data_IF_196017411871
#
_entry.id   IF_196017411871
#
_cell.length_a   1.000
_cell.length_b   1.000
_cell.length_c   1.000
_cell.angle_alpha   90.00
_cell.angle_beta   90.00
_cell.angle_gamma   90.00
#
_symmetry.space_group_name_H-M   'P 1'
#
loop_
_entity.id
_entity.type
_entity.pdbx_description
1 polymer ?
#
# COMPACT_ATOMS: atom_id res chain seq x y z
N UNK A 1 -26.53 29.53 19.37
CA UNK A 1 -26.08 27.76 19.88
C UNK A 1 -25.62 27.59 18.58
N UNK A 2 -26.64 27.05 17.24
CA UNK A 2 -26.50 25.74 16.98
C UNK A 2 -25.40 26.38 16.19
N UNK A 3 -25.49 27.33 14.83
CA UNK A 3 -24.29 27.53 14.10
C UNK A 3 -22.76 27.55 15.28
N UNK A 4 -22.82 28.36 16.48
CA UNK A 4 -21.43 27.79 16.49
C UNK A 4 -21.19 26.69 16.85
N UNK A 5 -21.98 25.78 17.23
CA UNK A 5 -21.33 24.36 17.27
C UNK A 5 -20.93 23.39 16.18
N UNK A 6 -21.50 23.99 14.81
CA UNK A 6 -21.61 23.38 13.52
C UNK A 6 -19.80 24.45 13.12
N UNK A 7 -19.88 25.13 13.18
CA UNK A 7 -18.76 26.42 13.01
C UNK A 7 -17.61 25.39 13.84
N UNK A 8 -17.81 25.10 15.36
CA UNK A 8 -16.60 24.29 15.76
C UNK A 8 -16.20 23.28 15.23
N UNK A 9 -17.55 22.57 15.05
CA UNK A 9 -17.13 20.87 14.22
C UNK A 9 -16.14 20.76 12.99
N UNK A 10 -16.59 21.94 12.09
CA UNK A 10 -16.52 22.03 10.65
C UNK A 10 -14.96 21.84 10.86
N UNK A 11 -14.68 23.19 12.05
CA UNK A 11 -13.02 23.72 12.17
C UNK A 11 -12.05 22.06 12.80
N UNK A 12 -12.31 21.64 13.75
CA UNK A 12 -12.17 19.87 14.03
C UNK A 12 -12.18 19.10 12.69
N UNK A 13 -12.73 19.42 12.08
CA UNK A 13 -12.44 18.24 11.02
C UNK A 13 -11.64 18.77 9.82
N UNK A 14 -11.62 20.08 9.93
CA UNK A 14 -10.62 20.84 8.95
C UNK A 14 -8.98 20.27 9.33
N UNK A 15 -8.79 20.72 10.46
CA UNK A 15 -7.75 20.86 11.22
C UNK A 15 -7.07 18.97 11.43
N UNK A 16 -8.16 18.37 11.83
CA UNK A 16 -7.88 16.97 11.85
C UNK A 16 -7.51 15.97 10.26
N UNK A 17 -8.03 16.51 8.95
CA UNK A 17 -8.04 16.27 7.61
C UNK A 17 -6.73 16.63 7.17
N UNK A 18 -6.41 18.12 7.81
CA UNK A 18 -4.74 18.77 7.42
C UNK A 18 -3.76 17.77 8.44
N UNK A 19 -3.92 17.68 9.54
CA UNK A 19 -3.16 16.53 10.60
C UNK A 19 -2.80 15.08 9.36
N UNK A 20 -4.04 14.81 9.43
CA UNK A 20 -3.91 13.23 8.86
C UNK A 20 -3.38 13.44 7.67
N UNK A 21 -3.79 14.27 6.51
CA UNK A 21 -2.96 14.58 5.18
C UNK A 21 -1.65 14.76 5.42
N UNK A 22 -1.04 15.52 6.64
CA UNK A 22 0.47 15.13 6.76
C UNK A 22 1.25 14.24 7.11
N UNK A 23 0.35 13.30 8.04
CA UNK A 23 0.66 12.28 8.42
C UNK A 23 0.60 10.42 7.23
N UNK A 24 -0.16 11.10 6.40
CA UNK A 24 -0.08 10.12 5.53
C UNK A 24 0.67 10.60 4.45
N UNK A 25 1.23 11.66 4.16
CA UNK A 25 2.40 12.03 3.28
C UNK A 25 3.48 11.03 3.76
N UNK A 26 3.95 11.62 5.42
CA UNK A 26 4.74 10.98 5.84
C UNK A 26 5.06 9.44 5.40
N UNK A 27 4.02 9.07 6.00
CA UNK A 27 3.74 7.55 5.54
C UNK A 27 3.89 7.36 4.16
N UNK A 28 3.37 7.40 3.38
CA UNK A 28 3.93 7.45 1.30
C UNK A 28 5.14 7.66 1.62
N UNK A 29 5.57 8.54 1.77
CA UNK A 29 7.27 8.97 1.53
C UNK A 29 8.45 8.32 2.80
N UNK A 30 7.61 7.12 2.71
CA UNK A 30 8.80 6.10 3.28
C UNK A 30 9.66 6.35 4.30
N UNK A 31 9.01 7.45 5.15
CA UNK A 31 9.98 7.76 6.45
C UNK A 31 9.08 7.38 7.74
N UNK A 32 8.16 6.55 8.04
CA UNK A 32 7.79 5.89 9.12
C UNK A 32 7.65 4.36 8.35
N UNK A 33 8.85 3.69 8.87
CA UNK A 33 8.54 2.38 8.52
C UNK A 33 7.81 2.17 9.74
N UNK A 34 6.51 1.86 10.23
CA UNK A 34 5.70 1.26 11.30
C UNK A 34 5.96 -0.05 11.10
N UNK A 35 6.77 -0.95 10.91
CA UNK A 35 6.43 -1.83 10.70
C UNK A 35 7.62 -2.95 11.49
N UNK A 36 7.38 -3.19 12.50
CA UNK A 36 8.06 -3.95 13.89
C UNK A 36 8.04 -5.62 13.62
N UNK A 37 7.43 -5.59 12.26
CA UNK A 37 7.41 -7.09 11.82
C UNK A 37 8.79 -7.57 10.75
N UNK A 38 9.75 -8.44 11.37
CA UNK A 38 11.14 -8.53 10.85
C UNK A 38 10.90 -9.18 9.79
N UNK A 39 9.96 -9.94 8.84
CA UNK A 39 9.29 -10.74 7.70
C UNK A 39 9.33 -9.42 6.97
N UNK A 40 8.41 -8.26 6.84
CA UNK A 40 8.55 -7.01 6.65
C UNK A 40 9.51 -6.59 5.88
N UNK A 41 10.51 -6.42 7.23
CA UNK A 41 11.74 -5.99 6.71
C UNK A 41 12.69 -6.46 5.75
N UNK A 42 12.86 -8.12 6.09
CA UNK A 42 13.32 -8.69 4.71
C UNK A 42 12.95 -8.77 3.45
N UNK A 43 11.69 -8.89 2.98
CA UNK A 43 10.81 -8.07 2.00
C UNK A 43 11.12 -6.90 1.46
N UNK A 44 11.40 -5.60 2.21
CA UNK A 44 11.54 -4.32 2.14
C UNK A 44 13.05 -4.24 1.35
N UNK A 45 13.97 -5.04 2.35
CA UNK A 45 15.47 -5.11 2.04
C UNK A 45 15.50 -5.59 0.65
N UNK A 46 15.08 -6.82 0.53
CA UNK A 46 15.50 -7.49 -0.68
C UNK A 46 14.63 -6.60 -2.40
N UNK A 47 13.35 -6.23 -1.70
CA UNK A 47 12.86 -5.38 -2.97
C UNK A 47 13.22 -4.88 -3.24
N UNK A 48 13.80 -3.74 -2.00
CA UNK A 48 14.60 -2.09 -2.92
C UNK A 48 15.98 -2.98 -3.59
N UNK A 49 16.76 -3.98 -3.48
CA UNK A 49 18.00 -4.58 -3.86
C UNK A 49 17.72 -4.54 -5.44
N UNK A 50 16.87 -5.08 -5.69
CA UNK A 50 15.92 -5.72 -7.06
C UNK A 50 15.37 -4.35 -8.06
N UNK A 51 15.33 -3.71 -7.77
CA UNK A 51 14.79 -2.69 -8.66
C UNK A 51 15.13 -1.14 -8.90
N UNK A 52 15.88 -0.53 -9.98
CA UNK A 52 16.74 0.72 -10.09
C UNK A 52 14.67 1.42 -10.30
N UNK A 53 14.77 2.66 -8.79
CA UNK A 53 13.59 3.12 -8.96
C UNK A 53 13.18 4.01 -10.35
N UNK A 54 13.97 4.17 -11.02
CA UNK A 54 14.17 5.23 -12.17
C UNK A 54 14.01 4.33 -13.74
N UNK A 55 13.29 3.31 -14.02
CA UNK A 55 13.43 2.40 -14.91
C UNK A 55 11.86 2.36 -15.32
N UNK A 56 10.98 2.13 -16.50
CA UNK A 56 9.67 2.24 -16.43
C UNK A 56 9.78 0.33 -16.74
N UNK A 57 8.44 -0.32 -16.33
CA UNK A 57 8.57 -1.14 -16.15
C UNK A 57 8.29 -2.03 -17.43
N UNK A 58 8.61 -3.21 -17.56
CA UNK A 58 8.39 -3.76 -19.30
C UNK A 58 6.91 -4.59 -18.96
N UNK A 59 5.84 -3.57 -19.54
CA UNK A 59 4.75 -4.43 -19.54
C UNK A 59 4.75 -5.63 -20.89
N UNK A 60 5.20 -5.67 -21.19
CA UNK A 60 5.30 -6.83 -22.09
C UNK A 60 5.76 -7.75 -21.64
N UNK A 61 7.01 -7.61 -20.91
CA UNK A 61 7.38 -8.94 -20.26
C UNK A 61 6.74 -9.41 -19.60
N UNK A 62 6.22 -8.55 -18.62
CA UNK A 62 4.90 -8.73 -17.65
C UNK A 62 3.82 -9.65 -18.35
N UNK A 63 3.10 -9.32 -19.24
CA UNK A 63 1.96 -10.15 -19.78
C UNK A 63 2.49 -11.00 -20.54
N UNK A 64 3.70 -11.70 -21.18
CA UNK A 64 4.23 -12.79 -21.60
C UNK A 64 4.16 -13.89 -19.94
N UNK A 65 4.99 -13.33 -19.02
CA UNK A 65 4.96 -14.38 -17.64
C UNK A 65 3.20 -14.25 -17.77
N UNK A 66 2.25 -13.45 -17.49
CA UNK A 66 1.10 -13.71 -16.77
C UNK A 66 0.64 -14.80 -17.44
N UNK A 67 0.88 -14.67 -18.86
CA UNK A 67 0.02 -15.74 -20.17
C UNK A 67 0.65 -17.16 -19.54
N UNK A 68 2.01 -16.89 -19.37
CA UNK A 68 2.56 -18.81 -19.21
C UNK A 68 2.15 -18.89 -17.73
N UNK A 69 1.78 -17.82 -16.45
CA UNK A 69 1.37 -18.26 -15.29
C UNK A 69 -0.08 -19.13 -15.43
N UNK A 70 -0.55 -18.38 -16.33
CA UNK A 70 -2.33 -18.73 -16.38
C UNK A 70 -2.36 -20.01 -17.25
N UNK A 71 -1.51 -20.33 -18.27
CA UNK A 71 -1.58 -21.14 -18.85
C UNK A 71 -0.96 -22.92 -18.35
N UNK A 72 -0.37 -22.55 -17.02
CA UNK A 72 -0.14 -23.90 -16.27
C UNK A 72 -0.91 -24.62 -15.78
N UNK A 73 -1.34 -25.97 -15.48
CA UNK A 73 -2.23 -26.97 -14.54
C UNK A 73 -2.11 -25.92 -12.91
N UNK A 74 -3.60 -25.69 -12.87
CA UNK A 74 -3.23 -25.44 -11.41
C UNK A 74 -4.48 -26.38 -10.70
N UNK A 75 -3.70 -27.04 -9.37
CA UNK A 75 -4.44 -27.69 -8.73
C UNK A 75 -5.94 -26.92 -7.97
N UNK A 76 -6.99 -27.71 -7.66
CA UNK A 76 -8.48 -27.35 -7.50
C UNK A 76 -8.26 -26.84 -6.22
N UNK A 77 -8.88 -26.00 -5.77
CA UNK A 77 -8.46 -25.42 -4.20
C UNK A 77 -9.46 -26.54 -3.69
N UNK A 78 -8.36 -26.73 -2.31
CA UNK A 78 -9.08 -27.82 -1.68
C UNK A 78 -10.61 -27.52 -0.88
N UNK A 79 -11.77 -28.07 -0.81
CA UNK A 79 -12.90 -27.68 -0.30
C UNK A 79 -12.63 -27.74 1.39
N UNK A 80 -12.40 -26.36 1.92
CA UNK A 80 -12.50 -25.84 3.25
C UNK A 80 -13.43 -26.76 4.29
N UNK A 81 -13.39 -28.29 4.17
CA UNK A 81 -13.97 -28.45 5.66
C UNK A 81 -13.91 -28.24 6.90
N UNK A 82 -14.75 -27.20 7.08
CA UNK A 82 -14.64 -26.71 8.60
C UNK A 82 -15.78 -27.55 9.59
#
# INVERSE_FOLDING_TARGET
>A
MLGTLFFLLAALVVVGGLLFRGRLRRRLDGRDPMTDDPLLRQILADSGAQRPEDAPLDEEAIREAEEEFWDQEWDQPEDWRG
#
